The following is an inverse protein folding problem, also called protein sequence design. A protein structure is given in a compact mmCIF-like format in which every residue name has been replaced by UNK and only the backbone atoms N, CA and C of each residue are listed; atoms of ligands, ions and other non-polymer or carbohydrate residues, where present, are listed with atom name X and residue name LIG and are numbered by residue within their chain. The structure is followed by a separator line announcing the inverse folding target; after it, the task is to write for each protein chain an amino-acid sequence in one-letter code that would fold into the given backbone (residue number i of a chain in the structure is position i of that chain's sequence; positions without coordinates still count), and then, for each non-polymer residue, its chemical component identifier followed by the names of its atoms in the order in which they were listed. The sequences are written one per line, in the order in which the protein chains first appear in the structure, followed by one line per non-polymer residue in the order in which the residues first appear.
data_IF_752973462749
#
_entry.id   IF_752973462749
#
_cell.length_a   1.000
_cell.length_b   1.000
_cell.length_c   1.000
_cell.angle_alpha   90.00
_cell.angle_beta   90.00
_cell.angle_gamma   90.00
#
_symmetry.space_group_name_H-M   'P 1'
#
loop_
_entity.id
_entity.type
_entity.pdbx_description
1 polymer ?
#
# COMPACT_ATOMS: atom_id res chain seq x y z
N UNK A 1 8.79 -15.51 -16.26
CA UNK A 1 7.94 -14.59 -16.81
C UNK A 1 7.72 -13.25 -15.87
N UNK A 2 8.30 -12.19 -16.39
CA UNK A 2 8.03 -10.97 -15.30
C UNK A 2 6.22 -10.71 -14.85
N UNK A 3 6.49 -10.74 -13.86
CA UNK A 3 5.04 -10.03 -13.12
C UNK A 3 4.63 -9.20 -14.16
N UNK A 4 2.63 -9.56 -13.92
CA UNK A 4 1.98 -9.06 -14.42
C UNK A 4 0.84 -8.47 -14.10
N UNK A 5 0.81 -7.16 -13.73
CA UNK A 5 -0.12 -6.75 -12.13
C UNK A 5 -1.30 -6.38 -13.05
N UNK A 6 -1.25 -5.70 -13.79
CA UNK A 6 -2.23 -5.47 -14.69
C UNK A 6 -3.36 -6.65 -15.22
N UNK A 7 -2.85 -7.60 -15.73
CA UNK A 7 -3.29 -8.66 -15.95
C UNK A 7 -4.27 -9.75 -15.01
N UNK A 8 -3.51 -9.42 -13.52
CA UNK A 8 -3.83 -9.79 -12.47
C UNK A 8 -5.29 -9.06 -12.22
N UNK A 9 -5.42 -8.14 -12.43
CA UNK A 9 -6.47 -7.19 -12.05
C UNK A 9 -7.60 -7.60 -13.02
N UNK A 10 -7.17 -7.55 -14.52
CA UNK A 10 -8.63 -7.73 -15.42
C UNK A 10 -9.12 -9.50 -15.61
N UNK A 11 -7.99 -10.53 -15.07
CA UNK A 11 -8.68 -12.00 -14.56
C UNK A 11 -9.30 -12.20 -13.50
N UNK A 12 -9.38 -11.09 -12.37
CA UNK A 12 -10.27 -11.36 -11.91
C UNK A 12 -12.10 -10.79 -11.96
N UNK A 13 -12.62 -11.59 -11.93
CA UNK A 13 -14.30 -11.06 -12.81
C UNK A 13 -15.01 -11.84 -10.90
N UNK A 14 -15.30 -11.09 -10.80
CA UNK A 14 -16.63 -10.90 -9.60
C UNK A 14 -18.15 -10.68 -10.46
N UNK A 15 -19.18 -11.85 -10.69
CA UNK A 15 -20.35 -12.15 -10.94
C UNK A 15 -21.16 -11.11 -9.81
N UNK A 16 -21.99 -9.92 -9.87
CA UNK A 16 -23.06 -9.73 -9.25
C UNK A 16 -24.21 -10.83 -8.57
N UNK A 17 -24.67 -11.15 -7.92
CA UNK A 17 -25.84 -11.85 -7.84
C UNK A 17 -27.02 -11.82 -8.49
N UNK A 18 -27.44 -10.72 -9.22
CA UNK A 18 -27.72 -10.66 -10.49
C UNK A 18 -27.05 -11.16 -11.90
N UNK A 19 -25.69 -11.58 -12.23
CA UNK A 19 -24.92 -11.75 -13.13
C UNK A 19 -24.50 -9.96 -13.53
N UNK A 20 -24.54 -9.68 -13.48
CA UNK A 20 -23.57 -8.29 -13.34
C UNK A 20 -22.54 -8.23 -13.86
N UNK A 21 -21.71 -7.47 -14.65
CA UNK A 21 -20.57 -7.45 -14.36
C UNK A 21 -19.87 -7.25 -13.74
N UNK A 22 -20.01 -5.70 -13.15
CA UNK A 22 -19.74 -4.97 -12.10
C UNK A 22 -20.22 -5.74 -10.90
N UNK A 23 -19.80 -5.83 -9.97
CA UNK A 23 -20.46 -6.61 -8.54
C UNK A 23 -21.25 -5.90 -7.93
N UNK A 24 -22.22 -6.36 -7.07
CA UNK A 24 -23.31 -5.89 -6.64
C UNK A 24 -22.70 -4.49 -5.80
N UNK A 25 -23.09 -3.40 -5.04
CA UNK A 25 -22.37 -2.59 -3.72
C UNK A 25 -23.53 -2.88 -2.71
N UNK A 26 -22.64 -3.45 -1.67
CA UNK A 26 -23.09 -3.32 -0.03
C UNK A 26 -23.00 -2.58 0.18
N UNK A 27 -24.37 -2.00 0.37
CA UNK A 27 -24.36 -0.68 1.58
C UNK A 27 -25.14 -1.33 2.74
N UNK A 28 -24.80 -2.14 3.33
CA UNK A 28 -25.18 -2.87 4.99
C UNK A 28 -24.12 -2.08 6.06
N UNK A 29 -24.44 -1.82 6.90
CA UNK A 29 -23.98 -1.74 8.34
C UNK A 29 -23.53 -3.35 8.73
N UNK A 30 -24.69 -3.59 8.98
CA UNK A 30 -24.82 -5.15 9.95
C UNK A 30 -25.09 -6.04 8.44
N UNK A 31 -25.32 -7.47 8.65
CA UNK A 31 -25.55 -8.38 7.76
C UNK A 31 -26.57 -9.84 8.48
N UNK A 32 -27.23 -10.69 8.27
CA UNK A 32 -28.24 -11.37 8.86
C UNK A 32 -28.02 -12.56 8.66
N UNK A 33 -28.24 -13.37 9.48
CA UNK A 33 -27.56 -14.80 9.73
C UNK A 33 -28.96 -15.67 9.80
N UNK A 34 -28.92 -16.72 9.09
CA UNK A 34 -30.23 -18.01 9.20
C UNK A 34 -30.34 -18.88 9.97
N UNK A 35 -29.15 -18.69 10.50
CA UNK A 35 -28.78 -19.83 11.86
C UNK A 35 -27.70 -18.91 12.84
N UNK A 36 -28.39 -18.91 13.95
CA UNK A 36 -27.40 -18.53 15.27
C UNK A 36 -25.86 -18.76 15.13
N UNK A 37 -26.10 -20.33 14.84
CA UNK A 37 -24.88 -21.00 14.80
C UNK A 37 -23.45 -20.77 13.57
N UNK A 38 -24.27 -20.06 12.64
CA UNK A 38 -23.53 -19.32 11.62
C UNK A 38 -22.84 -18.01 11.90
N UNK A 39 -23.36 -17.44 12.70
CA UNK A 39 -23.28 -15.80 13.38
C UNK A 39 -21.74 -16.17 13.93
N UNK A 40 -21.89 -17.31 15.06
CA UNK A 40 -21.06 -17.83 16.05
C UNK A 40 -19.35 -18.29 14.63
N UNK A 41 -19.67 -19.19 13.86
CA UNK A 41 -18.93 -19.73 12.87
C UNK A 41 -18.05 -18.01 12.39
N UNK A 42 -19.08 -17.24 12.46
CA UNK A 42 -18.38 -16.11 11.41
C UNK A 42 -17.26 -15.75 12.43
N UNK A 43 -17.68 -15.39 13.76
CA UNK A 43 -16.64 -14.45 14.60
C UNK A 43 -15.64 -15.28 14.96
N UNK A 44 -15.69 -16.49 14.86
CA UNK A 44 -14.25 -17.26 15.08
C UNK A 44 -13.92 -17.67 13.66
N UNK A 45 -14.59 -16.54 12.35
CA UNK A 45 -13.61 -16.99 11.14
C UNK A 45 -13.61 -18.32 10.17
N UNK A 46 -14.88 -19.48 11.16
CA UNK A 46 -14.57 -20.36 10.35
C UNK A 46 -15.85 -20.32 9.50
N UNK A 47 -16.33 -19.14 9.24
CA UNK A 47 -17.59 -19.03 7.88
C UNK A 47 -17.00 -18.67 6.91
N UNK A 48 -16.52 -18.97 6.05
CA UNK A 48 -15.97 -18.21 4.83
C UNK A 48 -17.33 -17.47 4.14
N UNK A 49 -17.44 -16.46 3.20
CA UNK A 49 -18.13 -15.90 2.43
C UNK A 49 -19.53 -15.13 3.46
N UNK A 50 -19.19 -15.44 4.82
CA UNK A 50 -20.33 -14.76 5.75
C UNK A 50 -19.90 -13.17 6.48
N UNK A 51 -20.69 -12.09 6.21
CA UNK A 51 -20.50 -11.22 6.73
C UNK A 51 -20.99 -10.80 8.11
N UNK A 52 -21.07 -9.72 9.10
CA UNK A 52 -21.36 -9.52 10.17
C UNK A 52 -21.58 -8.12 10.36
N UNK A 53 -20.45 -7.58 10.35
CA UNK A 53 -20.57 -6.07 10.47
C UNK A 53 -19.41 -5.41 9.44
N UNK A 54 -19.91 -4.42 8.70
CA UNK A 54 -18.99 -3.67 7.85
C UNK A 54 -17.51 -2.69 8.03
N UNK A 55 -17.57 -2.85 9.49
CA UNK A 55 -16.45 -2.32 10.05
C UNK A 55 -15.11 -3.52 10.03
N UNK A 56 -15.48 -4.67 9.89
CA UNK A 56 -14.84 -5.81 9.83
C UNK A 56 -14.58 -6.25 8.25
N UNK A 57 -15.69 -5.85 7.26
CA UNK A 57 -15.32 -6.43 6.59
C UNK A 57 -16.77 -6.64 5.19
N UNK A 58 -17.14 -5.96 3.95
CA UNK A 58 -18.35 -5.78 3.34
C UNK A 58 -17.71 -6.62 2.07
N UNK A 59 -18.90 -7.33 1.37
CA UNK A 59 -18.70 -7.98 0.06
C UNK A 59 -18.07 -6.77 -0.58
N UNK A 60 -18.35 -5.17 -0.79
CA UNK A 60 -17.73 -4.07 -1.44
C UNK A 60 -16.10 -3.98 -1.76
N UNK A 61 -15.81 -4.00 -0.18
CA UNK A 61 -14.14 -4.04 0.41
C UNK A 61 -14.02 -5.41 -0.18
N UNK A 62 -14.38 -6.07 0.09
CA UNK A 62 -13.60 -7.64 -0.13
C UNK A 62 -12.87 -7.48 -1.45
N UNK A 63 -13.79 -7.46 -2.53
CA UNK A 63 -13.59 -7.43 -3.94
C UNK A 63 -12.38 -6.38 -4.38
N UNK A 64 -12.53 -5.19 -3.84
CA UNK A 64 -11.48 -4.00 -4.19
C UNK A 64 -9.69 -4.61 -3.61
N UNK A 65 -10.37 -5.38 -2.29
CA UNK A 65 -8.88 -6.07 -1.60
C UNK A 65 -8.31 -6.52 -2.15
N UNK A 66 -9.41 -7.72 -3.02
CA UNK A 66 -8.89 -9.10 -3.80
C UNK A 66 -8.17 -8.36 -5.22
N UNK A 67 -8.55 -7.40 -5.91
CA UNK A 67 -7.98 -6.79 -6.86
C UNK A 67 -6.81 -6.03 -6.38
N UNK A 68 -6.48 -5.92 -5.30
CA UNK A 68 -5.45 -4.83 -5.23
C UNK A 68 -4.38 -5.77 -4.26
N UNK A 69 -4.64 -6.89 -3.97
CA UNK A 69 -3.76 -8.36 -3.76
C UNK A 69 -3.31 -8.79 -4.68
N UNK A 70 -4.09 -9.10 -5.91
CA UNK A 70 -3.91 -9.27 -6.98
C UNK A 70 -3.06 -8.73 -8.00
N UNK A 71 -3.43 -6.94 -7.78
CA UNK A 71 -2.19 -6.34 -8.35
C UNK A 71 -1.02 -6.55 -7.71
N UNK A 72 -0.44 -6.34 -6.35
CA UNK A 72 0.84 -6.13 -6.20
C UNK A 72 1.62 -7.68 -6.39
N UNK A 73 0.75 -8.64 -6.08
CA UNK A 73 0.93 -10.42 -6.24
C UNK A 73 1.00 -10.68 -4.90
N UNK A 74 0.73 -10.26 -3.53
CA UNK A 74 0.36 -10.85 -1.95
C UNK A 74 -0.65 -11.59 -2.17
N UNK A 75 -1.10 -12.36 -0.86
CA UNK A 75 -1.69 -13.38 -0.91
C UNK A 75 -3.53 -12.73 -0.16
N UNK A 76 -3.58 -11.44 0.37
CA UNK A 76 -4.77 -10.68 0.76
C UNK A 76 -4.03 -9.26 0.50
N UNK A 77 -5.26 -8.50 1.21
CA UNK A 77 -5.29 -7.08 1.54
C UNK A 77 -6.63 -6.41 2.25
N UNK A 78 -6.45 -5.44 2.88
CA UNK A 78 -7.15 -4.66 3.89
C UNK A 78 -7.63 -3.55 3.54
N UNK A 79 -8.77 -3.28 2.71
CA UNK A 79 -8.65 -1.45 2.35
C UNK A 79 -9.62 -0.88 4.03
N UNK A 80 -8.63 0.32 3.69
CA UNK A 80 -9.45 1.81 4.50
C UNK A 80 -9.76 2.60 4.31
N UNK A 81 -10.02 3.51 5.02
CA UNK A 81 -10.78 4.64 4.85
C UNK A 81 -9.83 6.07 4.30
N UNK A 82 -8.23 5.74 4.61
CA UNK A 82 -7.30 6.78 3.77
C UNK A 82 -6.13 5.84 4.07
N UNK A 83 -4.97 6.31 3.28
CA UNK A 83 -3.72 5.90 3.16
C UNK A 83 -3.24 6.01 4.84
N UNK A 84 -3.34 7.03 5.55
CA UNK A 84 -2.95 7.34 6.79
C UNK A 84 -4.41 6.24 7.82
N UNK A 85 -5.05 5.72 7.23
CA UNK A 85 -5.42 4.40 7.95
C UNK A 85 -4.82 3.49 7.73
N UNK A 86 -4.72 3.22 6.85
CA UNK A 86 -3.28 1.86 6.45
C UNK A 86 -2.16 1.98 6.97
N UNK A 87 -1.67 3.18 6.60
CA UNK A 87 -0.31 3.80 7.69
C UNK A 87 -0.39 3.04 9.18
N UNK A 88 -1.24 3.91 9.79
CA UNK A 88 -1.19 3.64 11.06
C UNK A 88 -1.64 2.25 11.73
N UNK A 89 -2.35 1.60 11.24
CA UNK A 89 -3.01 0.36 11.41
C UNK A 89 -1.81 -0.79 11.64
N UNK A 90 -1.05 -0.38 10.28
CA UNK A 90 0.25 -1.26 9.83
C UNK A 90 1.30 -1.26 11.09
N UNK A 91 1.89 0.41 11.18
CA UNK A 91 2.66 0.11 12.67
C UNK A 91 2.07 0.03 13.71
N UNK A 92 0.56 0.32 14.51
CA UNK A 92 0.43 -0.14 15.56
C UNK A 92 0.19 -1.76 15.27
N UNK A 93 0.28 -2.42 14.81
CA UNK A 93 -0.02 -3.61 15.06
C UNK A 93 1.41 -4.61 15.10
N UNK A 94 2.29 -3.75 14.20
CA UNK A 94 3.90 -3.98 14.37
C UNK A 94 4.39 -4.01 15.40
N UNK A 95 3.95 -2.93 16.16
CA UNK A 95 5.07 -2.28 17.04
C UNK A 95 4.04 -2.03 18.16
N UNK A 96 4.77 -1.99 19.53
CA UNK A 96 4.20 -1.79 20.82
C UNK A 96 4.97 -1.33 21.71
N UNK A 97 4.84 -0.71 22.93
CA UNK A 97 5.42 0.19 23.14
C UNK A 97 6.57 0.02 23.55
N UNK A 98 8.15 0.76 23.60
CA UNK A 98 9.22 -0.02 23.63
C UNK A 98 9.95 -0.40 22.06
N UNK A 99 9.31 -0.56 21.25
CA UNK A 99 9.67 -0.94 20.07
C UNK A 99 10.04 0.55 18.98
N UNK A 100 10.95 0.35 18.55
CA UNK A 100 11.65 1.34 17.56
C UNK A 100 11.60 0.97 15.46
N UNK A 101 11.20 1.90 15.44
CA UNK A 101 11.21 1.66 14.12
C UNK A 101 12.02 2.92 12.81
N UNK A 102 12.77 1.71 11.97
CA UNK A 102 13.97 2.83 10.89
C UNK A 102 12.96 3.41 9.97
N UNK A 103 13.13 4.80 9.48
CA UNK A 103 12.18 5.09 8.45
C UNK A 103 13.12 5.74 7.89
N UNK A 104 12.47 6.33 6.19
CA UNK A 104 13.15 7.23 5.70
C UNK A 104 13.07 8.95 6.38
N UNK A 105 14.07 9.48 5.93
CA UNK A 105 13.76 10.78 6.79
C UNK A 105 12.55 11.46 5.58
N UNK A 106 12.43 11.35 4.27
CA UNK A 106 11.51 11.85 3.07
C UNK A 106 10.30 10.94 2.83
N UNK A 107 9.75 11.08 3.73
CA UNK A 107 8.10 9.93 3.49
C UNK A 107 6.89 11.10 3.45
N UNK A 108 5.67 11.22 2.89
CA UNK A 108 5.03 11.77 3.21
C UNK A 108 4.52 12.48 4.49
N UNK A 109 4.39 13.31 4.57
CA UNK A 109 4.43 14.74 5.75
C UNK A 109 3.58 14.09 6.69
N UNK A 110 2.68 13.62 6.73
CA UNK A 110 1.36 12.93 7.28
C UNK A 110 2.21 11.62 8.19
N UNK A 111 2.99 10.48 7.66
CA UNK A 111 3.59 9.70 7.70
C UNK A 111 4.88 10.13 8.89
N UNK A 112 5.55 11.29 8.63
CA UNK A 112 6.35 11.84 8.89
C UNK A 112 5.69 12.33 10.47
N UNK A 113 4.72 13.02 10.51
CA UNK A 113 4.20 14.04 11.48
C UNK A 113 4.19 12.69 12.39
N UNK A 114 3.09 12.05 11.97
CA UNK A 114 3.17 10.17 12.93
C UNK A 114 4.02 9.82 13.75
N UNK A 115 4.58 9.36 13.43
CA UNK A 115 6.06 8.99 13.55
C UNK A 115 7.07 9.84 14.45
N UNK A 116 7.12 10.89 14.11
CA UNK A 116 7.53 11.96 14.94
C UNK A 116 7.07 12.46 15.91
N UNK A 117 6.03 12.61 16.42
CA UNK A 117 5.06 13.78 17.25
C UNK A 117 4.09 12.30 18.20
N UNK A 118 3.48 11.44 17.04
CA UNK A 118 2.26 10.67 17.78
C UNK A 118 2.41 9.58 18.44
N UNK A 119 3.28 8.44 17.48
CA UNK A 119 4.12 7.50 18.16
C UNK A 119 4.36 7.52 19.35
N UNK A 120 5.67 8.75 19.77
CA UNK A 120 6.06 8.26 20.89
C UNK A 120 4.87 8.55 21.88
N UNK A 121 4.17 8.95 22.73
CA UNK A 121 2.64 9.05 23.07
C UNK A 121 2.33 7.20 23.06
N UNK A 122 2.79 6.43 22.63
CA UNK A 122 2.64 4.84 22.88
C UNK A 122 4.05 4.58 23.15
N UNK A 123 5.23 4.86 23.33
CA UNK A 123 6.63 4.65 23.69
C UNK A 123 7.28 3.60 22.48
N UNK A 124 6.66 4.09 21.07
CA UNK A 124 7.32 3.95 19.69
C UNK A 124 8.04 5.05 19.47
N UNK A 125 9.21 4.10 19.47
CA UNK A 125 10.54 5.24 18.91
C UNK A 125 10.92 5.23 17.15
N UNK A 126 11.50 6.13 16.83
CA UNK A 126 11.79 6.19 15.23
C UNK A 126 12.85 6.91 15.28
N UNK A 127 13.90 6.07 14.45
CA UNK A 127 15.23 6.96 13.87
C UNK A 127 14.99 7.18 12.02
N UNK A 128 15.32 8.57 11.75
CA UNK A 128 14.88 8.66 10.34
C UNK A 128 16.04 8.75 9.63
N UNK A 129 16.34 8.36 8.66
CA UNK A 129 17.73 7.94 7.55
C UNK A 129 17.59 8.25 6.34
N UNK A 130 18.68 8.83 5.44
CA UNK A 130 18.45 8.68 4.57
C UNK A 130 18.81 7.26 3.80
N UNK A 131 17.22 7.13 2.84
CA UNK A 131 16.88 5.75 2.51
C UNK A 131 18.11 5.19 1.26
N UNK A 132 18.55 6.73 0.59
CA UNK A 132 19.28 6.04 -0.65
C UNK A 132 20.51 5.41 -0.70
N UNK A 133 21.07 5.28 0.69
CA UNK A 133 22.49 4.72 1.35
C UNK A 133 21.96 3.03 2.45
N UNK A 134 21.83 2.56 1.56
CA UNK A 134 21.44 0.89 2.44
C UNK A 134 22.20 0.53 3.74
N UNK A 135 23.36 1.08 3.99
CA UNK A 135 24.37 1.05 5.09
C UNK A 135 23.87 2.09 5.93
N UNK A 136 22.98 3.41 5.46
CA UNK A 136 22.67 3.76 6.83
C UNK A 136 21.21 3.07 7.77
N UNK A 137 20.84 2.36 6.78
CA UNK A 137 19.65 1.94 7.29
C UNK A 137 19.85 0.83 8.13
N UNK A 138 20.36 -0.39 8.21
CA UNK A 138 21.57 -1.08 9.04
C UNK A 138 22.29 -0.93 9.85
N UNK A 139 22.97 0.57 10.14
CA UNK A 139 23.46 1.25 10.65
C UNK A 139 22.57 1.62 11.96
N UNK A 140 21.17 2.43 11.59
CA UNK A 140 20.09 2.54 12.43
C UNK A 140 19.44 1.44 13.30
N UNK A 141 19.79 0.24 12.83
CA UNK A 141 19.21 -1.05 13.61
C UNK A 141 19.37 -1.24 14.83
N UNK A 142 18.89 -1.00 15.83
CA UNK A 142 18.74 -1.27 17.59
C UNK A 142 18.05 -2.51 17.82
N UNK A 143 18.25 -3.04 18.88
CA UNK A 143 17.71 -4.26 19.60
C UNK A 143 16.29 -4.63 19.41
N UNK A 144 15.66 -3.52 19.98
CA UNK A 144 14.65 -3.18 19.61
C UNK A 144 13.90 -2.73 18.38
N UNK A 145 14.83 -2.53 17.23
CA UNK A 145 13.68 -2.49 15.89
C UNK A 145 13.13 -3.75 15.41
N UNK A 146 11.89 -2.98 14.84
CA UNK A 146 10.54 -4.35 14.14
C UNK A 146 10.85 -3.70 12.66
N UNK A 147 10.55 -2.73 12.75
CA UNK A 147 9.98 -2.40 11.16
C UNK A 147 11.11 -1.52 10.22
N UNK A 148 11.23 -1.51 9.12
CA UNK A 148 11.81 -0.60 8.29
C UNK A 148 10.51 -0.05 7.54
N UNK A 149 10.68 1.12 7.05
CA UNK A 149 9.41 1.88 6.67
C UNK A 149 9.98 2.41 5.50
N UNK A 150 9.70 2.77 4.22
CA UNK A 150 9.65 3.77 3.48
C UNK A 150 9.03 4.02 2.28
N UNK A 151 9.14 4.67 1.37
CA UNK A 151 8.09 4.66 0.08
C UNK A 151 9.21 4.22 -1.01
N UNK A 152 8.73 3.39 -1.93
CA UNK A 152 9.27 2.93 -3.14
C UNK A 152 9.96 4.26 -3.56
N UNK A 153 8.99 5.80 -3.75
CA UNK A 153 9.39 6.94 -4.43
C UNK A 153 9.03 7.63 -3.22
N UNK A 154 9.76 8.47 -3.09
CA UNK A 154 9.58 9.28 -1.99
C UNK A 154 8.55 10.52 -1.78
N UNK A 155 8.08 11.23 -1.44
CA UNK A 155 7.15 12.55 -1.45
C UNK A 155 7.94 13.48 -0.77
N UNK A 156 8.38 14.51 -1.08
CA UNK A 156 8.46 14.95 -2.59
C UNK A 156 9.45 15.10 -3.39
N UNK A 157 11.06 14.61 -2.75
CA UNK A 157 12.10 14.58 -3.39
C UNK A 157 12.32 13.55 -4.67
N UNK A 158 11.13 12.50 -4.30
CA UNK A 158 11.46 11.37 -5.44
C UNK A 158 12.48 10.51 -5.43
N UNK A 159 13.16 10.92 -4.21
CA UNK A 159 14.28 9.76 -3.72
C UNK A 159 13.72 8.20 -3.92
N UNK A 160 14.77 7.45 -4.41
CA UNK A 160 14.27 6.14 -4.88
C UNK A 160 14.86 4.79 -3.90
N UNK A 161 13.85 4.15 -3.15
CA UNK A 161 14.10 2.70 -2.49
C UNK A 161 14.88 2.00 -3.24
N UNK A 162 16.01 1.13 -2.56
CA UNK A 162 16.45 0.39 -3.29
C UNK A 162 15.58 -1.36 -2.15
N UNK A 163 14.94 -1.61 -2.49
CA UNK A 163 14.07 -2.59 -1.53
C UNK A 163 14.36 -3.69 -1.65
N UNK A 164 15.12 -4.12 -2.61
CA UNK A 164 15.88 -5.44 -2.36
C UNK A 164 17.54 -5.52 -1.68
N UNK A 165 17.99 -4.36 -1.31
CA UNK A 165 18.82 -3.86 -0.56
C UNK A 165 18.20 -4.01 0.59
N UNK A 166 16.99 -3.72 1.05
CA UNK A 166 16.64 -3.47 2.19
C UNK A 166 15.89 -5.05 2.69
N UNK A 167 15.17 -5.77 1.58
CA UNK A 167 14.66 -7.45 1.83
C UNK A 167 15.80 -7.61 2.52
N UNK A 168 17.37 -7.24 2.27
CA UNK A 168 18.39 -8.43 2.61
C UNK A 168 18.75 -8.02 3.89
N UNK A 169 18.80 -6.56 4.31
CA UNK A 169 18.85 -5.90 5.85
C UNK A 169 17.56 -6.18 6.25
N UNK A 170 16.37 -6.64 6.69
CA UNK A 170 15.42 -6.84 7.29
C UNK A 170 15.68 -8.77 7.26
N UNK A 171 15.94 -9.59 6.35
CA UNK A 171 16.50 -11.06 6.45
C UNK A 171 17.84 -11.03 7.91
N UNK A 172 18.50 -10.15 7.61
CA UNK A 172 19.64 -10.61 8.75
C UNK A 172 19.14 -10.11 10.15
N UNK A 173 18.48 -8.99 10.16
CA UNK A 173 17.95 -8.93 12.10
C UNK A 173 16.75 -8.74 12.00
N UNK A 174 15.76 -9.95 11.20
CA UNK A 174 14.17 -10.34 11.67
C UNK A 174 13.24 -9.40 11.57
N UNK A 175 13.17 -8.42 10.72
CA UNK A 175 12.25 -7.36 10.96
C UNK A 175 11.64 -7.22 9.49
N UNK A 176 10.06 -6.44 9.87
CA UNK A 176 9.22 -6.15 8.59
C UNK A 176 9.84 -4.94 7.94
N UNK A 177 9.28 -5.29 6.23
CA UNK A 177 9.89 -4.16 5.61
C UNK A 177 7.97 -3.59 5.13
N UNK A 178 8.23 -2.39 5.34
CA UNK A 178 6.82 -2.02 5.34
C UNK A 178 7.01 -1.05 3.96
N UNK A 179 6.62 -1.25 2.61
CA UNK A 179 6.37 0.01 1.43
C UNK A 179 5.47 0.53 1.34
N UNK A 180 5.41 1.93 1.69
CA UNK A 180 4.38 2.79 0.29
C UNK A 180 4.61 2.88 -0.86
N UNK A 181 3.73 2.77 -1.49
CA UNK A 181 4.13 2.35 -3.10
C UNK A 181 3.14 2.99 -3.66
N UNK A 182 2.42 4.26 -2.91
CA UNK A 182 1.48 4.75 -3.52
C UNK A 182 2.07 5.65 -4.65
N UNK A 183 2.71 6.65 -5.20
CA UNK A 183 3.76 6.86 -6.39
C UNK A 183 4.10 6.03 -7.38
N UNK A 184 4.40 4.83 -7.59
CA UNK A 184 4.52 3.80 -8.29
C UNK A 184 3.68 2.37 -8.39
N UNK A 185 2.12 2.67 -8.29
CA UNK A 185 1.65 1.07 -8.47
C UNK A 185 1.73 1.02 -10.16
N UNK A 186 1.87 -0.26 -10.45
CA UNK A 186 1.98 -0.90 -11.46
C UNK A 186 3.28 -0.87 -12.01
N UNK A 187 4.94 0.57 -11.89
CA UNK A 187 5.81 0.53 -12.04
C UNK A 187 6.68 -0.31 -11.37
N UNK A 188 6.28 -0.49 -9.81
CA UNK A 188 6.70 -1.33 -9.18
C UNK A 188 6.33 -2.41 -8.35
N UNK A 189 6.64 -3.58 -7.93
CA UNK A 189 5.53 -4.64 -7.02
C UNK A 189 6.68 -4.92 -5.91
N UNK A 190 6.51 -4.48 -5.06
CA UNK A 190 7.81 -4.33 -3.48
C UNK A 190 7.29 -5.63 -3.26
N UNK A 191 5.76 -6.27 -3.40
CA UNK A 191 6.05 -7.70 -2.67
C UNK A 191 6.97 -9.05 -3.50
N UNK A 192 7.12 -8.70 -4.93
CA UNK A 192 8.18 -9.23 -5.95
C UNK A 192 9.53 -8.92 -5.11
N UNK A 193 10.03 -8.23 -4.66
CA UNK A 193 11.51 -7.59 -4.00
C UNK A 193 11.55 -7.83 -2.52
N UNK A 194 10.59 -8.18 -2.01
CA UNK A 194 10.81 -9.01 -1.00
C UNK A 194 10.35 -7.78 0.82
N UNK A 195 9.18 -6.61 0.34
CA UNK A 195 8.26 -6.10 0.98
C UNK A 195 7.65 -7.35 1.44
N UNK A 196 7.45 -7.03 2.75
CA UNK A 196 6.25 -8.01 3.41
C UNK A 196 4.85 -7.63 3.62
N UNK A 197 4.88 -6.46 3.76
CA UNK A 197 3.71 -5.64 3.59
C UNK A 197 3.88 -4.16 2.86
N UNK A 198 2.74 -4.30 1.64
CA UNK A 198 2.54 -2.98 0.80
C UNK A 198 1.59 -2.04 0.98
N UNK A 199 1.62 -0.84 1.41
CA UNK A 199 0.53 0.51 1.27
C UNK A 199 0.23 0.81 0.09
N UNK A 200 -0.29 1.34 0.05
CA UNK A 200 -1.32 2.29 -0.99
C UNK A 200 -2.32 3.62 -0.35
N UNK A 201 -1.65 4.77 -0.57
CA UNK A 201 -3.17 5.98 -0.58
C UNK A 201 -3.66 5.67 -1.77
N UNK A 202 -5.02 4.97 -1.93
CA UNK A 202 -5.96 4.90 -3.35
C UNK A 202 -6.14 6.44 -3.66
N UNK A 203 -6.21 7.22 -2.65
CA UNK A 203 -6.99 8.79 -3.21
C UNK A 203 -5.59 8.88 -4.55
N UNK A 204 -4.97 8.59 -4.73
CA UNK A 204 -3.63 8.93 -5.43
C UNK A 204 -3.73 8.36 -6.76
N UNK A 205 -2.68 7.85 -7.60
CA UNK A 205 -3.05 7.33 -8.92
C UNK A 205 -4.20 5.85 -9.51
N UNK A 206 -4.46 4.98 -8.18
CA UNK A 206 -5.38 3.93 -7.75
C UNK A 206 -6.81 4.45 -8.54
N UNK A 207 -7.21 5.22 -7.67
CA UNK A 207 -8.52 5.81 -7.74
C UNK A 207 -8.33 6.60 -9.27
N UNK A 208 -7.20 8.21 -9.37
CA UNK A 208 -6.96 8.32 -10.59
C UNK A 208 -8.17 9.88 -10.71
N UNK A 209 -9.32 9.62 -9.91
CA UNK A 209 -10.35 10.96 -10.21
C UNK A 209 -10.59 11.60 -8.99
N UNK A 210 -9.21 12.24 -8.12
CA UNK A 210 -9.96 13.14 -6.79
C UNK A 210 -10.76 13.25 -6.19
N UNK A 211 -11.75 12.12 -6.09
CA UNK A 211 -12.86 12.29 -5.51
C UNK A 211 -13.38 11.65 -4.83
N UNK A 212 -12.06 11.18 -4.13
CA UNK A 212 -12.55 10.06 -3.16
C UNK A 212 -11.08 9.68 -2.16
N UNK A 213 -11.34 9.34 -0.86
CA UNK A 213 -10.05 9.37 0.06
C UNK A 213 -10.00 7.95 0.52
N UNK A 214 -8.65 6.87 0.59
CA UNK A 214 -9.01 5.28 0.59
C UNK A 214 -7.63 5.29 0.24
N UNK A 215 -7.49 4.05 1.27
CA UNK A 215 -6.00 3.06 1.73
C UNK A 215 -6.46 1.95 1.40
N UNK A 216 -5.13 0.94 1.16
CA UNK A 216 -5.08 -0.33 1.30
C UNK A 216 -3.68 -1.11 2.22
N UNK A 217 -3.34 -2.36 2.82
CA UNK A 217 -2.93 -2.81 3.17
C UNK A 217 -2.63 -3.39 1.98
N UNK A 218 -1.70 -4.43 1.06
CA UNK A 218 -1.47 -5.50 1.41
C UNK A 218 -0.40 -6.91 1.83
N UNK A 219 -0.94 -7.99 1.61
CA UNK A 219 0.26 -8.89 2.53
C UNK A 219 0.23 -10.00 2.50
N UNK A 220 0.15 -11.35 3.62
CA UNK A 220 0.03 -12.54 3.42
C UNK A 220 -1.10 -12.19 4.37
N UNK A 221 -2.33 -13.68 4.14
CA UNK A 221 -3.55 -14.11 4.84
C UNK A 221 -3.64 -13.70 5.89
N UNK A 222 -2.51 -14.13 6.91
CA UNK A 222 -2.25 -14.48 8.26
C UNK A 222 -2.52 -13.06 8.74
N UNK A 223 -1.27 -12.13 7.91
CA UNK A 223 -1.44 -10.63 8.77
C UNK A 223 -2.63 -9.64 8.72
N UNK A 224 -3.56 -9.94 7.27
CA UNK A 224 -4.29 -9.25 7.08
C UNK A 224 -5.76 -10.07 8.30
N UNK A 225 -5.28 -11.32 7.99
CA UNK A 225 -6.76 -11.58 9.57
C UNK A 225 -6.31 -11.04 10.65
N UNK A 226 -4.91 -11.10 11.04
CA UNK A 226 -4.85 -10.17 12.29
C UNK A 226 -4.98 -8.75 12.79
N UNK A 227 -4.61 -8.07 11.38
CA UNK A 227 -4.66 -6.62 11.74
C UNK A 227 -7.02 -6.59 11.56
N UNK A 228 -7.83 -7.22 10.85
CA UNK A 228 -8.80 -7.80 11.29
C UNK A 228 -9.48 -8.44 12.55
N UNK A 229 -8.64 -8.74 13.75
CA UNK A 229 -8.87 -9.79 14.47
C UNK A 229 -9.66 -8.59 15.40
N UNK A 230 -10.94 -8.83 15.43
CA UNK A 230 -11.77 -8.36 16.76
C UNK A 230 -11.31 -7.79 18.18
N UNK A 231 -10.28 -8.56 18.85
CA UNK A 231 -9.95 -8.44 19.95
C UNK A 231 -8.51 -7.31 20.16
N UNK A 232 -7.83 -7.55 18.95
CA UNK A 232 -6.27 -7.08 18.81
C UNK A 232 -6.23 -6.40 17.77
N UNK A 233 -6.52 -6.50 16.29
CA UNK A 233 -6.87 -6.31 15.45
C UNK A 233 -6.51 -4.50 15.03
N UNK A 234 -5.47 -3.77 14.58
CA UNK A 234 -4.90 -2.64 14.67
C UNK A 234 -6.23 -1.87 13.89
N UNK A 235 -6.68 -2.28 12.81
CA UNK A 235 -7.48 -1.57 11.56
C UNK A 235 -8.91 -2.08 12.35
N UNK A 236 -9.04 -3.31 12.60
CA UNK A 236 -10.61 -3.65 13.63
C UNK A 236 -10.86 -2.41 14.94
N UNK A 237 -9.73 -2.01 15.55
CA UNK A 237 -9.74 -1.42 17.02
C UNK A 237 -9.68 0.20 16.54
N UNK A 238 -9.04 0.38 15.76
CA UNK A 238 -9.01 2.13 15.56
C UNK A 238 -9.92 2.49 14.42
N UNK A 239 -10.94 1.58 13.67
CA UNK A 239 -11.77 1.41 12.41
C UNK A 239 -11.81 2.34 11.54
N UNK A 240 -10.21 2.28 10.88
CA UNK A 240 -10.20 3.29 9.72
C UNK A 240 -11.27 2.46 8.29
N UNK A 241 -12.67 2.44 8.64
CA UNK A 241 -13.24 1.70 7.71
C UNK A 241 -13.48 2.27 6.21
N UNK A 242 -13.18 1.36 5.47
CA UNK A 242 -13.67 1.97 3.96
C UNK A 242 -14.89 2.07 3.80
N UNK A 243 -15.63 2.74 2.67
CA UNK A 243 -17.08 3.05 2.66
C UNK A 243 -17.53 2.04 1.34
N UNK A 244 -18.56 1.22 1.20
CA UNK A 244 -18.61 0.54 0.39
C UNK A 244 -19.02 0.88 -1.27
N UNK A 245 -19.97 2.42 -0.85
CA UNK A 245 -19.85 3.08 -2.53
C UNK A 245 -18.83 3.09 -2.88
N UNK A 246 -17.73 4.03 -1.66
CA UNK A 246 -16.31 4.28 -2.39
C UNK A 246 -15.30 3.30 -2.30
N UNK A 247 -15.20 2.02 -1.97
CA UNK A 247 -14.66 0.78 -2.51
C UNK A 247 -15.00 0.31 -4.10
N UNK A 248 -16.79 0.63 -4.44
CA UNK A 248 -17.24 0.12 -5.76
C UNK A 248 -16.56 1.12 -6.60
N UNK A 249 -16.45 2.08 -6.27
CA UNK A 249 -15.74 3.10 -7.03
C UNK A 249 -14.46 3.30 -7.53
N UNK A 250 -13.82 2.92 -6.57
CA UNK A 250 -12.55 2.92 -6.59
C UNK A 250 -11.71 1.08 -7.57
N UNK A 251 -12.94 0.30 -7.12
CA UNK A 251 -12.93 -0.81 -7.80
C UNK A 251 -13.18 -0.75 -9.81
N UNK A 252 -13.95 0.03 -9.95
CA UNK A 252 -14.37 0.46 -11.25
C UNK A 252 -13.20 1.44 -11.88
N UNK A 253 -12.47 2.32 -11.10
CA UNK A 253 -11.41 3.18 -11.48
C UNK A 253 -9.98 2.46 -11.66
N UNK A 254 -9.88 1.42 -11.28
CA UNK A 254 -8.57 0.55 -10.81
C UNK A 254 -8.49 -0.46 -12.41
N UNK A 255 -9.65 -0.36 -13.28
CA UNK A 255 -9.98 -1.01 -14.58
C UNK A 255 -9.23 -0.33 -15.17
N UNK A 256 -9.20 0.99 -15.35
CA UNK A 256 -8.38 1.86 -16.52
C UNK A 256 -6.42 2.10 -15.87
N UNK A 257 -6.45 1.94 -14.85
CA UNK A 257 -5.48 2.01 -14.25
C UNK A 257 -3.95 1.79 -14.91
N UNK A 258 -4.09 0.56 -15.60
CA UNK A 258 -2.66 0.30 -16.66
C UNK A 258 -2.30 1.16 -17.98
N UNK A 259 -3.32 1.75 -18.15
CA UNK A 259 -3.62 2.88 -19.67
C UNK A 259 -3.53 4.08 -18.84
N UNK A 260 -3.73 4.82 -17.89
CA UNK A 260 -3.76 6.13 -16.81
C UNK A 260 -2.24 6.12 -16.68
N UNK A 261 -1.36 5.17 -16.12
CA UNK A 261 0.21 5.12 -15.73
C UNK A 261 0.74 5.06 -17.08
N UNK A 262 0.81 4.74 -17.74
CA UNK A 262 1.59 4.62 -18.89
C UNK A 262 1.58 6.07 -19.56
N UNK A 263 0.10 6.59 -20.16
CA UNK A 263 0.19 8.02 -20.17
C UNK A 263 0.76 9.22 -18.87
N UNK A 264 0.41 8.82 -17.48
CA UNK A 264 1.23 9.46 -16.75
C UNK A 264 3.08 9.54 -16.87
N UNK A 265 3.34 8.51 -16.90
CA UNK A 265 4.82 8.42 -17.15
C UNK A 265 5.10 9.12 -18.38
N UNK A 266 4.25 8.79 -19.45
CA UNK A 266 4.80 9.45 -21.13
C UNK A 266 5.32 11.08 -20.94
N UNK A 267 4.10 11.47 -20.07
CA UNK A 267 3.79 12.93 -20.34
C UNK A 267 5.03 13.22 -18.86
N UNK A 268 4.69 13.08 -18.29
CA UNK A 268 6.18 13.53 -16.97
C UNK A 268 7.49 13.76 -17.93
N UNK A 269 7.57 12.04 -18.26
CA UNK A 269 9.03 12.16 -19.07
C UNK A 269 9.15 13.25 -20.12
N UNK A 270 8.09 13.20 -21.30
CA UNK A 270 8.08 14.77 -22.44
C UNK A 270 8.54 16.05 -21.41
N UNK A 271 7.64 16.08 -20.30
CA UNK A 271 8.17 17.37 -19.98
C UNK A 271 9.66 17.42 -19.12
N UNK A 272 9.76 16.56 -18.08
CA UNK A 272 11.06 16.25 -17.33
C UNK A 272 12.33 16.76 -18.10
N UNK A 273 12.41 16.16 -19.33
CA UNK A 273 13.51 16.13 -20.49
C UNK A 273 13.24 17.97 -20.92
N UNK A 274 12.37 18.10 -21.58
CA UNK A 274 11.92 19.58 -22.26
C UNK A 274 12.30 20.52 -20.84
N UNK A 275 12.27 20.56 -19.63
CA UNK A 275 12.10 21.28 -18.18
C UNK A 275 13.80 20.97 -18.13
N UNK A 276 14.73 20.44 -18.42
CA UNK A 276 16.07 19.85 -18.42
C UNK A 276 16.96 20.63 -19.33
N UNK A 277 16.44 20.34 -20.53
CA UNK A 277 17.11 21.06 -21.41
C UNK A 277 16.70 22.42 -21.79
N UNK A 278 16.04 23.26 -20.98
CA UNK A 278 15.43 24.42 -20.78
C UNK A 278 16.31 25.20 -19.63
N UNK A 279 17.22 24.27 -19.34
CA UNK A 279 18.16 24.54 -17.59
C UNK A 279 17.59 24.17 -16.60
N UNK A 280 16.36 24.21 -16.35
CA UNK A 280 15.67 24.02 -15.22
C UNK A 280 16.31 22.96 -13.98
N UNK A 281 16.27 23.04 -12.93
CA UNK A 281 16.41 21.81 -12.65
C UNK A 281 15.52 21.13 -11.99
N UNK A 282 15.60 19.75 -12.52
CA UNK A 282 14.35 18.89 -12.38
C UNK A 282 14.58 17.37 -12.00
N UNK A 283 13.92 16.91 -11.14
CA UNK A 283 13.73 15.74 -10.80
C UNK A 283 12.30 15.14 -10.81
N UNK A 284 12.92 13.81 -11.21
CA UNK A 284 11.99 12.85 -11.82
C UNK A 284 12.78 11.42 -12.23
N UNK A 285 12.72 10.36 -11.74
CA UNK A 285 13.54 8.80 -11.74
C UNK A 285 13.65 8.96 -12.92
N UNK A 286 12.80 9.09 -13.96
CA UNK A 286 13.15 8.61 -15.76
C UNK A 286 14.14 8.92 -16.02
N UNK A 287 14.71 10.64 -15.59
CA UNK A 287 16.06 10.78 -16.22
C UNK A 287 17.32 10.39 -15.79
N UNK A 288 18.10 10.23 -16.76
CA UNK A 288 19.29 9.61 -16.59
C UNK A 288 20.13 10.37 -15.61
N UNK A 289 20.03 11.56 -15.73
CA UNK A 289 20.73 12.43 -14.42
C UNK A 289 20.03 12.46 -13.08
N UNK A 290 19.13 11.23 -12.87
CA UNK A 290 18.48 11.31 -11.25
C UNK A 290 18.98 10.41 -10.72
N UNK A 291 19.70 10.33 -9.17
CA UNK A 291 20.56 9.75 -8.47
C UNK A 291 20.17 8.05 -8.52
N UNK A 292 18.44 7.98 -8.62
CA UNK A 292 18.02 6.98 -8.45
C UNK A 292 17.53 6.31 -9.92
N UNK A 293 17.62 6.49 -10.91
CA UNK A 293 17.43 6.43 -11.94
C UNK A 293 17.42 4.76 -11.98
N UNK A 294 19.21 4.44 -12.16
CA UNK A 294 19.05 3.08 -11.97
C UNK A 294 18.66 2.39 -11.05
N UNK A 295 18.21 2.30 -10.24
CA UNK A 295 17.91 1.91 -9.15
C UNK A 295 16.27 1.67 -9.10
N UNK A 296 15.88 2.52 -9.73
CA UNK A 296 14.41 2.61 -10.56
C UNK A 296 14.30 1.50 -11.17
N UNK A 297 15.09 2.01 -12.31
CA UNK A 297 14.83 1.29 -13.72
C UNK A 297 15.46 -0.66 -13.45
N UNK A 298 16.24 -0.78 -12.40
CA UNK A 298 16.38 -2.40 -11.84
C UNK A 298 14.91 -3.11 -11.46
N UNK A 299 14.03 -2.53 -10.77
CA UNK A 299 13.07 -2.92 -10.39
C UNK A 299 11.92 -2.77 -11.03
N UNK A 300 11.54 -1.71 -12.13
CA UNK A 300 10.66 -1.19 -12.55
C UNK A 300 9.85 -2.67 -13.77
N UNK A 301 8.40 -2.52 -14.03
CA UNK A 301 8.12 -2.84 -14.76
C UNK A 301 8.03 -1.79 -15.48
N UNK A 302 8.81 -1.91 -17.16
CA UNK A 302 9.36 -1.05 -17.97
C UNK A 302 8.01 -0.68 -18.73
N UNK A 303 6.70 -1.35 -18.80
CA UNK A 303 5.90 -1.50 -19.47
C UNK A 303 4.60 -0.20 -18.99
N UNK A 304 4.88 0.36 -17.80
CA UNK A 304 4.24 1.80 -16.83
C UNK A 304 4.93 3.06 -16.80
N UNK A 305 6.64 2.56 -17.27
CA UNK A 305 7.41 3.76 -16.51
C UNK A 305 7.84 4.38 -15.24
N UNK A 306 8.19 5.65 -15.42
CA UNK A 306 8.43 5.94 -13.95
C UNK A 306 8.16 6.78 -13.24
N UNK A 307 6.26 6.63 -12.97
CA UNK A 307 5.01 7.30 -12.69
C UNK A 307 5.39 8.65 -13.37
N UNK A 308 4.09 9.81 -12.86
CA UNK A 308 3.99 10.96 -13.56
C UNK A 308 3.74 11.81 -12.37
N UNK A 309 5.00 11.63 -11.27
CA UNK A 309 4.96 12.58 -10.24
C UNK A 309 6.52 13.55 -11.09
N UNK A 310 7.00 14.69 -10.83
CA UNK A 310 7.81 15.63 -11.05
C UNK A 310 8.33 16.78 -10.58
N UNK A 311 9.35 17.33 -9.74
CA UNK A 311 9.72 18.54 -9.06
C UNK A 311 10.50 19.34 -9.92
#
# INVERSE_FOLDING_TARGET
MKYKPADRIQDLQYFGEFGGVNPSISDSSTYTFLSAKTMFDTFEGNAEGCYLYSRHSSPSNLYLGEALAAMEGTEAANVSASGMGAITSVLMQLCQAGDHIVCSRTVYGGTYAFLKNFAPKFGIETTFVDITKPITVNEAVQKNTKVIYCESVSNPLLEVADIEAFANIKKVHDLKLVIDNTFSPLSISPAKLGADVVIHSLTKFINGSSDTVGGVICGTKEFINDLRNVNDGAAMLLGPTMDSLRAASILKNLRTLHIRMKQHSHNAMFLAHKFEQDGFKTVYPGLDSHPGHETFRKMMNESYGFGGMLT
#
